data_IF_668522117580
#
_entry.id   IF_668522117580
#
_cell.length_a   1.000
_cell.length_b   1.000
_cell.length_c   1.000
_cell.angle_alpha   90.00
_cell.angle_beta   90.00
_cell.angle_gamma   90.00
#
_symmetry.space_group_name_H-M   'P 1'
#
loop_
_entity.id
_entity.type
_entity.pdbx_description
1 polymer ?
#
# COMPACT_ATOMS: atom_id res chain seq x y z
N UNK A 1 11.87 6.06 -9.00
CA UNK A 1 11.58 7.31 -9.96
C UNK A 1 13.04 8.00 -10.80
N UNK A 2 13.26 8.07 -11.76
CA UNK A 2 14.54 8.70 -11.47
C UNK A 2 14.79 9.89 -11.54
N UNK A 3 16.07 10.38 -11.29
CA UNK A 3 16.23 11.88 -10.90
C UNK A 3 15.60 13.37 -11.74
N UNK A 4 15.18 12.46 -13.51
CA UNK A 4 15.05 13.77 -14.21
C UNK A 4 13.62 14.22 -14.35
N UNK A 5 12.73 13.90 -13.74
CA UNK A 5 11.51 13.94 -13.51
C UNK A 5 11.26 14.99 -13.00
N UNK A 6 11.58 14.37 -11.57
CA UNK A 6 11.89 15.66 -10.23
C UNK A 6 12.35 16.66 -10.69
N UNK A 7 13.28 16.43 -11.20
CA UNK A 7 14.44 18.00 -11.50
C UNK A 7 13.55 18.81 -12.73
N UNK A 8 12.46 18.41 -13.31
CA UNK A 8 11.63 18.76 -14.04
C UNK A 8 10.49 19.70 -13.73
N UNK A 9 10.42 18.99 -12.24
CA UNK A 9 9.05 19.79 -11.53
C UNK A 9 9.91 20.63 -10.40
N UNK A 10 10.54 20.05 -9.91
CA UNK A 10 11.54 21.12 -9.13
C UNK A 10 11.96 22.67 -9.61
N UNK A 11 13.19 22.17 -11.08
CA UNK A 11 13.49 23.76 -12.03
C UNK A 11 11.96 24.59 -12.47
N UNK A 12 10.46 23.97 -12.59
CA UNK A 12 9.57 24.73 -13.02
C UNK A 12 8.74 25.50 -11.81
N UNK A 13 9.10 24.47 -10.58
CA UNK A 13 8.67 25.19 -8.72
C UNK A 13 9.20 26.15 -8.79
N UNK A 14 10.47 26.44 -9.17
CA UNK A 14 11.33 27.72 -8.52
C UNK A 14 11.02 28.71 -9.43
N UNK A 15 11.05 28.47 -10.97
CA UNK A 15 10.39 29.10 -11.99
C UNK A 15 9.22 29.81 -11.86
N UNK A 16 8.12 29.38 -10.68
CA UNK A 16 7.26 29.88 -10.55
C UNK A 16 7.42 31.29 -9.34
N UNK A 17 6.77 32.11 -10.27
CA UNK A 17 6.55 33.54 -9.03
C UNK A 17 5.67 33.74 -7.93
N UNK A 18 4.79 32.76 -7.89
CA UNK A 18 3.68 32.57 -7.38
C UNK A 18 4.27 31.40 -6.53
N UNK A 19 4.18 30.21 -6.51
CA UNK A 19 4.27 29.14 -6.28
C UNK A 19 2.64 28.34 -6.03
N UNK A 20 2.17 28.92 -6.80
CA UNK A 20 0.94 28.95 -6.84
C UNK A 20 0.38 28.37 -8.39
N UNK A 21 -0.17 27.89 -8.20
CA UNK A 21 -1.43 27.20 -9.71
C UNK A 21 -1.07 25.70 -9.76
N UNK A 22 -1.80 25.11 -11.24
CA UNK A 22 -1.65 23.74 -11.88
C UNK A 22 0.00 23.30 -11.82
N UNK A 23 0.03 22.10 -11.82
CA UNK A 23 1.81 21.37 -11.69
C UNK A 23 2.03 21.38 -12.77
N UNK A 24 0.95 21.01 -13.69
CA UNK A 24 1.39 20.61 -15.54
C UNK A 24 0.38 21.56 -16.07
N UNK A 25 0.65 22.48 -16.72
CA UNK A 25 0.25 23.01 -18.23
C UNK A 25 0.78 22.60 -19.46
N UNK A 26 -0.62 23.50 -20.16
CA UNK A 26 0.05 23.50 -21.78
C UNK A 26 0.84 24.25 -22.18
N UNK A 27 1.41 23.76 -23.62
CA UNK A 27 2.78 25.09 -24.17
C UNK A 27 2.32 26.59 -24.11
N UNK A 28 0.84 26.77 -23.69
CA UNK A 28 0.82 28.17 -23.55
C UNK A 28 0.47 28.65 -21.99
N UNK A 29 0.48 27.53 -21.32
CA UNK A 29 0.54 27.89 -19.53
C UNK A 29 -0.93 27.95 -18.74
N UNK A 30 -1.92 27.18 -19.16
CA UNK A 30 -2.56 26.90 -18.92
C UNK A 30 -3.11 25.43 -18.50
N UNK A 31 -3.82 25.27 -17.31
CA UNK A 31 -4.10 23.91 -16.86
C UNK A 31 -4.71 22.96 -17.47
N UNK A 32 -3.59 21.70 -17.64
CA UNK A 32 -4.70 20.55 -18.87
C UNK A 32 -5.39 19.92 -17.79
N UNK A 33 -6.54 20.00 -18.61
CA UNK A 33 -8.10 19.72 -18.38
C UNK A 33 -7.48 17.94 -18.23
N UNK A 34 -8.26 17.32 -17.77
CA UNK A 34 -8.00 15.59 -17.69
C UNK A 34 -8.32 14.73 -18.72
N UNK A 35 -9.15 15.09 -20.08
CA UNK A 35 -9.54 15.36 -21.41
C UNK A 35 -8.33 14.98 -22.42
N UNK A 36 -7.52 16.09 -22.31
CA UNK A 36 -6.50 16.42 -23.13
C UNK A 36 -5.31 14.90 -22.21
N UNK A 37 -5.66 14.45 -21.00
CA UNK A 37 -4.21 13.52 -20.95
C UNK A 37 -4.64 12.37 -21.23
N UNK A 38 -6.18 11.99 -21.45
CA UNK A 38 -6.65 10.54 -21.60
C UNK A 38 -6.25 10.59 -23.69
N UNK A 39 -6.81 11.38 -24.05
CA UNK A 39 -6.70 11.88 -25.17
C UNK A 39 -4.83 11.61 -25.92
N UNK A 40 -4.07 12.41 -24.82
CA UNK A 40 -2.85 12.45 -25.55
C UNK A 40 -1.86 10.52 -24.80
N UNK A 41 -2.88 9.89 -24.26
CA UNK A 41 -2.53 8.44 -24.18
C UNK A 41 -3.29 7.69 -25.21
N UNK A 42 -4.16 7.95 -25.61
CA UNK A 42 -4.79 7.35 -26.92
C UNK A 42 -4.00 6.97 -27.46
N UNK A 43 -3.44 8.25 -28.06
CA UNK A 43 -2.85 8.96 -29.46
C UNK A 43 -0.92 7.60 -29.34
N UNK A 44 -0.63 7.68 -27.88
CA UNK A 44 0.55 6.95 -27.71
C UNK A 44 0.57 5.55 -28.01
N UNK A 45 -1.04 4.97 -27.29
CA UNK A 45 -1.59 3.57 -27.16
C UNK A 45 -1.11 3.11 -28.58
N UNK A 46 -1.98 4.49 -29.42
CA UNK A 46 -1.89 3.33 -30.73
C UNK A 46 -0.89 3.65 -31.10
N UNK A 47 0.02 4.44 -31.42
CA UNK A 47 1.47 4.67 -32.16
C UNK A 47 2.40 3.16 -31.62
N UNK A 48 2.25 2.91 -30.43
CA UNK A 48 2.97 1.50 -29.40
C UNK A 48 2.10 0.47 -30.38
N UNK A 49 1.07 0.09 -30.09
CA UNK A 49 0.56 -0.91 -30.65
C UNK A 49 1.11 -1.55 -32.08
N UNK A 50 0.81 -0.33 -33.34
CA UNK A 50 1.06 0.06 -34.64
C UNK A 50 2.73 -0.69 -34.28
N UNK A 51 4.09 0.39 -33.60
CA UNK A 51 5.10 0.21 -33.68
C UNK A 51 5.49 -1.54 -33.69
N UNK A 52 5.18 -1.98 -32.41
CA UNK A 52 5.13 -3.12 -31.86
C UNK A 52 4.26 -3.98 -32.66
N UNK A 53 3.68 -4.36 -33.37
CA UNK A 53 2.38 -5.01 -34.08
C UNK A 53 1.58 -5.72 -33.26
N UNK A 54 1.56 -5.38 -31.72
CA UNK A 54 0.60 -6.09 -30.99
C UNK A 54 -0.86 -5.03 -30.36
N UNK A 55 -1.93 -6.11 -30.71
CA UNK A 55 -3.11 -5.43 -30.73
C UNK A 55 -3.55 -5.30 -29.43
N UNK A 56 -3.15 -5.97 -28.14
CA UNK A 56 -3.53 -5.98 -27.05
C UNK A 56 -3.20 -4.73 -26.25
N UNK A 57 -2.05 -4.12 -27.30
CA UNK A 57 -1.73 -2.70 -26.63
C UNK A 57 -3.25 -1.40 -25.91
N UNK A 58 -4.25 -2.20 -27.10
CA UNK A 58 -5.08 -1.10 -27.54
C UNK A 58 -6.01 -1.08 -26.21
N UNK A 59 -5.88 -2.37 -25.54
CA UNK A 59 -6.63 -2.81 -24.12
C UNK A 59 -6.29 -1.90 -23.24
N UNK A 60 -5.28 -1.23 -22.58
CA UNK A 60 -4.79 -0.45 -21.81
C UNK A 60 -5.18 1.27 -21.69
N UNK A 61 -5.66 1.32 -20.53
CA UNK A 61 -5.94 2.45 -20.04
C UNK A 61 -5.71 3.01 -18.79
N UNK A 62 -5.37 4.40 -19.35
CA UNK A 62 -4.92 5.24 -18.41
C UNK A 62 -4.98 4.76 -16.72
N UNK A 63 -6.17 4.45 -16.68
CA UNK A 63 -6.82 4.38 -15.08
C UNK A 63 -5.93 2.62 -14.60
N UNK A 64 -5.32 1.37 -15.22
CA UNK A 64 -5.02 0.30 -15.10
C UNK A 64 -3.60 0.98 -14.66
N UNK A 65 -2.63 2.28 -14.81
CA UNK A 65 -1.60 2.30 -14.08
C UNK A 65 -1.82 2.81 -12.78
N UNK A 66 -3.48 3.20 -12.51
CA UNK A 66 -3.38 3.54 -11.05
C UNK A 66 -3.42 1.93 -10.29
N UNK A 67 -4.40 0.98 -11.14
CA UNK A 67 -4.08 -0.58 -10.45
C UNK A 67 -3.03 -1.30 -10.40
N UNK A 68 -1.50 -0.87 -11.44
CA UNK A 68 -0.55 -1.79 -11.38
C UNK A 68 0.29 -0.95 -10.29
N UNK A 69 -0.21 0.26 -9.96
CA UNK A 69 0.96 0.85 -8.74
C UNK A 69 0.19 0.86 -7.72
N UNK A 70 -1.07 0.46 -7.01
CA UNK A 70 -1.66 -0.10 -6.37
C UNK A 70 -1.11 -1.66 -6.00
N UNK A 71 -1.02 -2.64 -7.22
CA UNK A 71 -0.80 -3.74 -6.65
C UNK A 71 0.56 -3.85 -6.56
N UNK A 72 1.18 -3.36 -6.92
CA UNK A 72 3.14 -2.89 -6.74
C UNK A 72 3.10 -2.65 -5.33
N UNK A 73 2.17 -1.58 -4.67
CA UNK A 73 2.62 -1.01 -3.23
C UNK A 73 1.81 -2.02 -2.45
N UNK A 74 1.40 -2.78 -2.74
CA UNK A 74 0.84 -3.93 -1.58
C UNK A 74 1.99 -4.78 -1.86
N UNK A 75 2.85 -5.27 -2.83
CA UNK A 75 3.48 -6.09 -2.57
C UNK A 75 4.64 -5.69 -1.05
N UNK A 76 4.34 -4.46 -1.12
CA UNK A 76 5.78 -3.72 -0.07
C UNK A 76 5.03 -3.45 1.78
N UNK A 77 3.66 -2.93 1.21
CA UNK A 77 3.09 -2.34 2.14
C UNK A 77 1.49 -3.04 2.30
N UNK A 78 0.97 -2.85 4.01
CA UNK A 78 0.53 -3.76 4.38
C UNK A 78 -0.91 -2.76 3.36
N UNK A 79 -2.23 -3.68 3.79
CA UNK A 79 -3.68 -2.79 2.73
C UNK A 79 -3.65 -1.90 3.52
N UNK A 80 -3.85 -1.17 4.55
CA UNK A 80 -4.58 -0.07 5.02
C UNK A 80 -2.93 0.84 5.02
N UNK A 81 -1.80 1.29 4.89
CA UNK A 81 -0.96 1.98 4.34
C UNK A 81 -1.21 2.33 2.89
N UNK A 82 -0.76 1.05 2.05
CA UNK A 82 -1.30 1.38 0.70
C UNK A 82 -2.41 1.91 0.45
N UNK A 83 -3.95 1.52 1.18
CA UNK A 83 -5.05 2.35 0.84
C UNK A 83 -5.22 4.36 1.08
N UNK A 84 -3.83 4.47 1.88
CA UNK A 84 -3.88 5.66 3.00
C UNK A 84 -3.21 6.27 1.96
N UNK A 85 -1.80 6.24 1.18
CA UNK A 85 -0.93 6.28 0.74
C UNK A 85 -1.61 6.60 -1.05
N UNK A 86 -2.92 5.84 -1.43
CA UNK A 86 -3.54 6.15 -2.43
C UNK A 86 -4.81 6.64 -2.61
N UNK A 87 -4.93 7.28 -1.52
CA UNK A 87 -6.05 8.25 -1.19
C UNK A 87 -7.72 7.47 -1.14
N UNK A 88 -7.59 5.87 -1.30
CA UNK A 88 -8.81 5.39 -0.49
C UNK A 88 -9.46 5.73 0.59
N UNK A 89 -11.00 6.75 0.78
CA UNK A 89 -11.60 6.43 1.88
C UNK A 89 -12.20 5.28 2.48
N UNK A 90 -12.36 4.24 1.64
CA UNK A 90 -12.34 2.90 2.38
C UNK A 90 -11.74 1.68 1.78
N UNK A 91 -11.21 0.85 2.36
CA UNK A 91 -10.90 -0.61 2.68
C UNK A 91 -11.40 -0.84 1.39
N UNK A 92 -12.73 -1.23 1.37
CA UNK A 92 -13.78 -2.03 0.43
C UNK A 92 -13.25 -1.59 -1.05
N UNK A 93 -13.55 -0.65 -0.93
CA UNK A 93 -12.83 0.43 -2.37
C UNK A 93 -11.58 -0.02 -3.15
N UNK A 94 -10.58 0.01 -1.79
CA UNK A 94 -8.83 -0.54 -2.01
C UNK A 94 -9.32 -1.92 -2.70
N UNK A 95 -9.65 -2.77 -1.72
CA UNK A 95 -9.84 -4.45 -2.60
C UNK A 95 -10.38 -4.09 -4.03
N UNK A 96 -10.66 -3.31 -4.50
CA UNK A 96 -11.07 -3.67 -6.01
C UNK A 96 -9.91 -3.84 -6.77
N UNK A 97 -8.93 -2.90 -6.10
CA UNK A 97 -7.60 -2.54 -6.57
C UNK A 97 -6.54 -3.48 -6.62
N UNK A 98 -6.65 -4.05 -5.47
CA UNK A 98 -5.79 -4.84 -4.90
C UNK A 98 -5.77 -6.46 -5.26
N UNK A 99 -4.90 -6.74 -6.31
CA UNK A 99 -4.52 -8.05 -6.94
C UNK A 99 -3.97 -8.95 -6.14
N UNK A 100 -3.90 -9.36 -4.68
CA UNK A 100 -2.29 -9.99 -4.52
C UNK A 100 -2.07 -11.34 -5.42
N UNK A 101 -0.55 -11.70 -5.44
CA UNK A 101 -0.49 -12.89 -6.02
C UNK A 101 -0.38 -13.94 -5.34
N UNK A 102 -1.53 -15.02 -5.32
CA UNK A 102 -2.27 -15.89 -4.43
C UNK A 102 -0.82 -16.93 -4.09
N UNK A 103 0.40 -17.24 -5.08
CA UNK A 103 1.51 -17.78 -4.45
C UNK A 103 2.50 -16.92 -3.99
N UNK A 104 2.57 -15.87 -3.75
CA UNK A 104 3.38 -15.00 -2.20
C UNK A 104 2.33 -14.78 -1.80
N UNK A 105 1.28 -15.06 -1.46
CA UNK A 105 0.03 -14.88 -0.37
C UNK A 105 0.41 -15.87 0.37
N UNK A 106 0.35 -17.27 -0.27
CA UNK A 106 0.73 -18.48 0.17
C UNK A 106 1.97 -18.61 1.13
N UNK A 107 2.80 -17.95 0.28
CA UNK A 107 4.51 -18.09 0.58
C UNK A 107 4.66 -17.22 2.22
N UNK A 108 3.53 -15.94 2.22
CA UNK A 108 3.78 -15.35 3.11
C UNK A 108 3.01 -16.00 4.49
N UNK A 109 1.73 -16.55 3.89
CA UNK A 109 1.21 -17.48 4.96
C UNK A 109 2.09 -18.30 5.45
N UNK A 110 2.68 -19.51 4.70
CA UNK A 110 3.74 -20.30 5.16
C UNK A 110 4.69 -19.83 6.12
N UNK A 111 5.36 -18.70 5.58
CA UNK A 111 6.65 -18.35 6.61
C UNK A 111 5.44 -17.84 8.15
N UNK A 112 4.75 -17.14 8.02
CA UNK A 112 4.24 -16.49 8.95
C UNK A 112 3.16 -17.69 10.10
N UNK A 113 2.98 -18.60 9.44
CA UNK A 113 2.83 -20.25 10.65
C UNK A 113 4.02 -20.51 10.78
N UNK A 114 5.06 -20.53 10.09
CA UNK A 114 6.70 -21.27 10.45
C UNK A 114 6.89 -19.96 11.73
N UNK A 115 6.75 -18.76 11.62
CA UNK A 115 7.33 -17.75 12.47
C UNK A 115 6.46 -17.52 13.72
N UNK A 116 4.89 -18.00 13.58
CA UNK A 116 4.19 -18.24 14.67
C UNK A 116 2.99 -19.22 14.81
N UNK A 117 3.58 -20.38 14.81
CA UNK A 117 3.13 -21.19 16.06
C UNK A 117 2.37 -20.57 17.24
N UNK A 118 1.70 -20.35 17.16
CA UNK A 118 0.92 -19.36 18.66
C UNK A 118 1.01 -20.47 19.77
N UNK A 119 1.04 -21.77 19.23
CA UNK A 119 1.35 -22.61 20.51
C UNK A 119 2.35 -22.68 21.02
N UNK A 120 3.80 -22.23 20.14
CA UNK A 120 5.07 -22.74 20.80
C UNK A 120 5.19 -21.52 22.00
N UNK A 121 4.46 -20.12 22.19
CA UNK A 121 4.74 -19.23 22.96
C UNK A 121 4.13 -19.54 24.05
N UNK A 122 2.72 -19.96 24.20
CA UNK A 122 1.74 -20.05 25.04
C UNK A 122 2.35 -21.44 25.82
N UNK A 123 2.76 -22.72 24.71
CA UNK A 123 3.53 -23.75 25.46
C UNK A 123 4.32 -23.15 26.64
N UNK A 124 5.00 -22.42 26.15
CA UNK A 124 6.10 -22.30 26.80
C UNK A 124 6.29 -21.06 28.36
N UNK A 125 5.18 -20.25 27.88
CA UNK A 125 4.50 -19.38 28.70
C UNK A 125 4.07 -20.22 29.72
N UNK A 126 3.01 -21.68 29.87
CA UNK A 126 2.38 -22.23 30.59
C UNK A 126 3.40 -23.23 31.16
N UNK A 127 4.27 -23.61 30.81
CA UNK A 127 5.47 -24.15 31.13
C UNK A 127 6.01 -23.38 32.05
N UNK A 128 6.67 -22.83 32.37
CA UNK A 128 7.54 -21.51 32.96
C UNK A 128 6.18 -20.97 34.11
N UNK A 129 5.05 -20.59 33.82
CA UNK A 129 4.03 -20.79 34.89
C UNK A 129 4.05 -22.23 35.64
N UNK A 130 3.83 -23.23 35.21
CA UNK A 130 4.13 -24.40 36.09
C UNK A 130 5.16 -24.88 36.75
N UNK A 131 5.92 -23.88 36.55
CA UNK A 131 7.84 -23.79 37.27
C UNK A 131 7.47 -22.92 38.72
N UNK A 132 6.63 -22.00 38.62
CA UNK A 132 6.38 -21.26 39.85
C UNK A 132 5.95 -22.25 41.00
N UNK A 133 5.91 -21.40 42.53
CA UNK A 133 5.18 -22.20 43.40
C UNK A 133 3.94 -21.50 43.49
N UNK A 134 2.98 -22.17 43.89
CA UNK A 134 1.57 -22.11 44.31
C UNK A 134 1.35 -20.42 44.49
N UNK A 135 2.09 -19.43 45.02
CA UNK A 135 1.85 -18.26 45.50
C UNK A 135 2.56 -17.65 44.43
N UNK A 136 3.82 -17.55 43.90
CA UNK A 136 3.78 -17.18 42.68
C UNK A 136 3.37 -17.05 41.43
N UNK A 137 2.35 -17.87 40.97
CA UNK A 137 1.59 -18.36 40.40
C UNK A 137 0.27 -17.66 40.46
N UNK A 138 -0.14 -17.62 41.22
CA UNK A 138 -1.03 -16.87 41.90
C UNK A 138 -1.35 -15.47 41.57
N UNK A 139 0.19 -14.67 42.49
CA UNK A 139 0.58 -13.32 42.07
C UNK A 139 0.51 -13.21 40.19
N UNK A 140 1.37 -13.76 40.06
CA UNK A 140 1.35 -13.59 38.06
C UNK A 140 -0.01 -13.58 37.13
N UNK A 141 -0.87 -14.68 37.74
CA UNK A 141 -2.41 -14.46 37.33
C UNK A 141 -3.12 -13.45 37.88
N UNK A 142 -2.72 -13.07 38.99
CA UNK A 142 -3.28 -11.78 39.31
C UNK A 142 -3.10 -10.20 38.94
N UNK A 143 -2.15 -10.25 38.75
CA UNK A 143 -1.02 -9.13 37.86
C UNK A 143 -1.23 -9.01 36.40
N UNK A 144 -1.77 -10.28 35.56
CA UNK A 144 -2.15 -10.15 33.97
C UNK A 144 -3.74 -9.47 33.99
N UNK A 145 -4.46 -10.40 35.00
CA UNK A 145 -5.85 -9.93 35.16
C UNK A 145 -6.02 -7.92 35.29
N UNK A 146 -5.01 -7.63 35.76
CA UNK A 146 -5.09 -6.31 36.26
C UNK A 146 -4.56 -5.17 35.16
N UNK A 147 -3.24 -6.23 34.49
CA UNK A 147 -3.04 -5.53 33.65
C UNK A 147 -3.98 -5.05 32.15
N UNK A 148 -4.86 -6.46 32.23
CA UNK A 148 -5.69 -6.48 31.08
C UNK A 148 -7.14 -5.71 31.36
N UNK A 149 -7.68 -5.23 32.59
CA UNK A 149 -8.66 -4.38 32.79
C UNK A 149 -8.21 -3.14 32.93
N UNK A 150 -6.83 -2.35 33.18
CA UNK A 150 -5.90 -1.34 32.72
C UNK A 150 -6.25 -1.22 31.44
N UNK A 151 -6.03 -1.85 30.36
CA UNK A 151 -5.82 -1.62 28.93
C UNK A 151 -7.34 -1.41 28.34
N UNK A 152 -8.72 -2.34 29.12
CA UNK A 152 -9.82 -2.20 28.81
C UNK A 152 -10.36 -1.14 29.23
N UNK A 153 -9.89 0.06 29.91
CA UNK A 153 -10.52 0.85 30.88
C UNK A 153 -9.74 2.30 29.82
N UNK A 154 -9.10 2.29 28.83
CA UNK A 154 -8.60 2.82 28.10
C UNK A 154 -8.77 3.18 26.00
N UNK A 155 -9.99 2.16 26.31
CA UNK A 155 -10.56 2.56 25.47
C UNK A 155 -12.17 2.61 25.87
#
# INVERSE_FOLDING_TARGET
LTSEPMALIAVRFEASETKKGPVFVTSRGKRIRADTVTQAWDRVREQVAVKLGDPEILTARMHDLRHTRITEMGHHLNPAEAARISGHKDLKTFMRYFNPDPVALGKKLEQLERQGGAGTDVDEVVKQLLMLSPEDMASAVAIAFQARAKTASVV
#
